data_IF_286391854004
#
_entry.id   IF_286391854004
#
_cell.length_a   1.000
_cell.length_b   1.000
_cell.length_c   1.000
_cell.angle_alpha   90.00
_cell.angle_beta   90.00
_cell.angle_gamma   90.00
#
_symmetry.space_group_name_H-M   'P 1'
#
loop_
_entity.id
_entity.type
_entity.pdbx_description
1 polymer ?
#
# COMPACT_ATOMS: atom_id res chain seq x y z
N UNK A 1 36.95 17.10 -10.78
CA UNK A 1 35.44 16.78 -11.08
C UNK A 1 34.36 16.80 -9.65
N UNK A 2 33.35 17.78 -10.64
CA UNK A 2 31.65 17.30 -10.01
C UNK A 2 31.02 16.12 -10.29
N UNK A 3 31.25 15.24 -8.70
CA UNK A 3 30.83 13.36 -9.26
C UNK A 3 29.58 13.54 -9.49
N UNK A 4 28.34 14.70 -9.02
CA UNK A 4 27.08 14.91 -9.54
C UNK A 4 26.67 14.89 -10.78
N UNK A 5 27.85 15.19 -11.45
CA UNK A 5 27.00 15.43 -13.15
C UNK A 5 27.48 14.03 -13.50
N UNK A 6 28.17 12.76 -12.76
CA UNK A 6 28.21 11.38 -13.69
C UNK A 6 27.29 10.80 -12.96
N UNK A 7 27.19 10.95 -11.59
CA UNK A 7 25.98 10.11 -10.86
C UNK A 7 24.52 10.67 -11.26
N UNK A 8 24.53 11.52 -12.08
CA UNK A 8 22.71 11.84 -12.57
C UNK A 8 23.19 11.76 -13.85
N UNK A 9 24.16 11.39 -14.75
CA UNK A 9 24.16 11.11 -16.16
C UNK A 9 23.71 9.55 -15.96
N UNK A 10 23.80 8.86 -14.94
CA UNK A 10 23.92 7.00 -14.69
C UNK A 10 22.27 7.19 -15.22
N UNK A 11 21.33 7.35 -14.70
CA UNK A 11 19.57 8.25 -15.47
C UNK A 11 19.16 7.65 -17.02
N UNK A 12 20.33 7.80 -17.84
CA UNK A 12 20.03 8.35 -19.13
C UNK A 12 21.11 7.10 -19.55
N UNK A 13 22.10 6.96 -19.14
CA UNK A 13 23.19 6.14 -19.55
C UNK A 13 22.36 4.65 -19.57
N UNK A 14 21.66 4.32 -18.19
CA UNK A 14 21.23 2.97 -18.14
C UNK A 14 20.20 2.90 -19.30
N UNK A 15 19.72 3.98 -20.09
CA UNK A 15 18.67 3.38 -21.18
C UNK A 15 19.05 3.94 -22.62
N UNK A 16 20.57 3.66 -22.47
CA UNK A 16 21.57 3.85 -23.83
C UNK A 16 21.38 5.10 -24.47
N UNK A 17 21.78 5.92 -23.73
CA UNK A 17 21.81 7.27 -24.48
C UNK A 17 23.38 7.04 -24.61
N UNK A 18 24.01 8.16 -25.76
CA UNK A 18 22.71 8.99 -26.70
C UNK A 18 22.25 8.43 -27.51
N UNK A 19 21.79 7.50 -27.61
CA UNK A 19 20.64 6.57 -28.64
C UNK A 19 19.30 7.06 -28.07
N UNK A 20 18.62 8.23 -28.44
CA UNK A 20 17.02 8.56 -28.07
C UNK A 20 16.32 7.51 -28.35
N UNK A 21 16.33 7.12 -30.20
CA UNK A 21 15.90 6.59 -30.75
C UNK A 21 15.43 4.65 -29.84
N UNK A 22 16.58 4.53 -29.05
CA UNK A 22 16.23 2.85 -28.36
C UNK A 22 14.79 3.23 -27.57
N UNK A 23 14.25 1.54 -27.97
CA UNK A 23 12.99 1.40 -27.45
C UNK A 23 13.09 1.45 -25.81
N UNK A 24 14.41 1.64 -25.08
CA UNK A 24 14.19 1.73 -23.25
C UNK A 24 13.88 3.36 -23.15
N UNK A 25 14.92 3.93 -24.18
CA UNK A 25 15.33 5.60 -23.71
C UNK A 25 13.48 5.76 -24.18
N UNK A 26 12.73 5.56 -24.88
CA UNK A 26 11.19 6.12 -25.47
C UNK A 26 10.45 5.18 -24.62
N UNK A 27 10.90 4.36 -23.72
CA UNK A 27 9.86 3.88 -22.97
C UNK A 27 9.80 4.32 -21.72
N UNK A 28 10.99 4.51 -21.24
CA UNK A 28 11.20 4.91 -19.70
C UNK A 28 11.66 6.16 -19.41
N UNK A 29 12.15 6.62 -20.43
CA UNK A 29 12.30 8.48 -19.96
C UNK A 29 11.19 9.39 -20.89
N UNK A 30 10.88 10.63 -20.38
CA UNK A 30 11.31 11.67 -19.05
C UNK A 30 10.84 10.45 -17.90
N UNK A 31 11.11 9.74 -16.88
CA UNK A 31 10.82 8.85 -15.72
C UNK A 31 10.53 9.53 -14.48
N UNK A 32 10.37 9.07 -13.45
CA UNK A 32 10.04 9.54 -12.03
C UNK A 32 10.86 9.52 -11.76
N UNK A 33 11.56 9.89 -10.79
CA UNK A 33 12.68 9.85 -9.20
C UNK A 33 12.19 10.02 -8.48
N UNK A 34 12.66 9.03 -7.06
CA UNK A 34 12.38 8.80 -6.19
C UNK A 34 13.41 8.74 -5.60
N UNK A 35 13.73 10.18 -4.65
CA UNK A 35 14.96 10.31 -3.98
C UNK A 35 14.87 10.63 -2.25
N UNK A 36 15.78 10.11 -1.87
CA UNK A 36 16.09 10.66 -0.40
C UNK A 36 15.86 12.49 -0.26
N UNK A 37 15.56 12.87 0.63
CA UNK A 37 15.74 14.38 1.10
C UNK A 37 16.97 15.28 0.78
N UNK A 38 17.86 14.04 1.21
CA UNK A 38 19.14 14.89 0.90
C UNK A 38 19.71 15.38 0.20
N UNK A 39 19.56 14.20 -1.11
CA UNK A 39 19.92 14.42 -2.85
C UNK A 39 18.64 15.36 -3.41
N UNK A 40 18.11 15.89 -3.06
CA UNK A 40 17.17 15.99 -3.66
C UNK A 40 17.56 17.83 -4.72
N UNK A 41 17.77 18.85 -3.55
CA UNK A 41 18.48 19.99 -4.61
C UNK A 41 19.47 19.31 -5.84
N UNK A 42 20.16 18.30 -5.93
CA UNK A 42 20.73 17.77 -7.26
C UNK A 42 20.01 17.21 -8.08
N UNK A 43 18.42 16.22 -7.62
CA UNK A 43 17.80 16.09 -8.71
C UNK A 43 16.45 17.33 -9.13
N UNK A 44 16.28 17.60 -8.23
CA UNK A 44 15.15 18.82 -8.30
C UNK A 44 15.72 20.78 -9.54
N UNK A 45 16.82 20.89 -8.95
CA UNK A 45 17.97 21.89 -9.59
C UNK A 45 18.36 21.67 -10.47
N UNK A 46 19.37 20.83 -9.98
CA UNK A 46 20.93 20.26 -11.32
C UNK A 46 20.73 19.30 -11.80
N UNK A 47 20.22 18.19 -11.76
CA UNK A 47 19.88 17.57 -12.95
C UNK A 47 18.31 17.90 -14.63
N UNK A 48 17.52 19.11 -14.11
CA UNK A 48 17.16 19.34 -15.05
C UNK A 48 17.53 20.72 -15.53
N UNK A 49 18.40 20.98 -15.06
CA UNK A 49 19.68 22.37 -15.69
C UNK A 49 20.63 21.59 -16.71
N UNK A 50 21.18 20.79 -15.75
CA UNK A 50 21.81 19.63 -17.10
C UNK A 50 21.20 19.05 -18.51
N UNK A 51 20.08 18.67 -18.18
CA UNK A 51 18.99 18.18 -19.55
C UNK A 51 18.50 19.16 -20.04
N UNK A 52 18.31 20.25 -19.91
CA UNK A 52 18.02 21.41 -20.46
C UNK A 52 18.77 21.64 -21.13
N UNK A 53 20.27 21.99 -20.75
CA UNK A 53 21.46 22.57 -21.47
C UNK A 53 21.90 20.98 -22.72
N UNK A 54 21.13 20.13 -22.23
CA UNK A 54 21.57 19.21 -23.36
C UNK A 54 20.41 18.66 -24.20
N UNK A 55 18.99 19.47 -24.16
CA UNK A 55 18.30 19.66 -25.36
C UNK A 55 17.48 18.00 -25.06
N UNK A 56 17.42 17.60 -23.27
CA UNK A 56 16.64 16.83 -23.04
C UNK A 56 15.55 17.21 -22.11
N UNK A 57 14.07 16.04 -22.26
CA UNK A 57 13.32 16.60 -21.31
C UNK A 57 13.58 16.18 -19.56
N UNK A 58 13.51 17.02 -18.77
CA UNK A 58 13.43 17.29 -17.18
C UNK A 58 12.17 15.83 -17.07
N UNK A 59 12.69 15.22 -15.69
CA UNK A 59 12.20 14.40 -15.30
C UNK A 59 10.58 14.73 -14.91
N UNK A 60 9.49 13.68 -15.25
CA UNK A 60 7.96 13.50 -15.05
C UNK A 60 7.24 14.46 -13.39
N UNK A 61 8.16 13.77 -12.39
CA UNK A 61 8.05 13.80 -11.10
C UNK A 61 9.22 13.54 -10.49
N UNK A 62 10.03 14.26 -9.43
CA UNK A 62 10.67 14.29 -8.57
C UNK A 62 10.13 14.19 -7.29
N UNK A 63 10.25 13.47 -6.37
CA UNK A 63 9.69 12.70 -5.42
C UNK A 63 10.34 12.83 -4.13
N UNK A 64 10.94 13.67 -2.93
CA UNK A 64 11.79 13.29 -1.87
C UNK A 64 10.93 12.18 -0.63
N UNK A 65 11.49 11.23 -0.49
CA UNK A 65 11.28 10.47 0.87
C UNK A 65 11.98 10.93 1.69
N UNK A 66 11.47 10.73 3.12
CA UNK A 66 12.06 11.21 4.56
C UNK A 66 13.47 10.07 5.22
N UNK A 67 13.29 10.55 6.09
CA UNK A 67 14.65 9.17 6.47
C UNK A 67 13.98 8.40 7.38
N UNK A 68 14.73 7.61 7.90
CA UNK A 68 13.88 6.53 9.01
C UNK A 68 15.21 6.53 10.23
N UNK A 69 14.57 6.72 11.63
CA UNK A 69 15.15 6.69 13.03
C UNK A 69 15.17 5.17 13.08
N UNK A 70 16.08 4.86 14.13
CA UNK A 70 15.79 3.38 14.45
C UNK A 70 15.66 4.12 16.32
N UNK A 71 14.47 3.59 16.87
CA UNK A 71 14.24 3.68 18.46
C UNK A 71 14.25 4.96 18.71
N UNK A 72 14.12 6.12 17.56
CA UNK A 72 14.58 7.59 17.48
C UNK A 72 16.13 8.20 17.44
N UNK A 73 16.62 7.30 16.94
CA UNK A 73 18.14 7.77 17.16
C UNK A 73 18.55 7.67 15.31
N UNK A 74 19.30 8.41 15.41
CA UNK A 74 19.91 8.58 13.66
C UNK A 74 20.60 6.71 13.43
N UNK A 75 20.03 6.38 12.40
CA UNK A 75 20.74 5.34 12.28
C UNK A 75 22.38 5.57 11.25
N UNK A 76 23.08 5.01 12.21
CA UNK A 76 24.77 5.25 11.77
C UNK A 76 25.20 3.41 11.87
N UNK A 77 26.16 3.47 11.03
CA UNK A 77 27.51 2.32 11.09
C UNK A 77 28.31 2.58 12.39
N UNK A 78 28.89 3.44 13.11
CA UNK A 78 29.06 4.31 14.19
C UNK A 78 28.24 3.65 15.35
N UNK A 79 27.17 3.89 15.74
CA UNK A 79 26.46 4.00 16.63
C UNK A 79 25.95 2.24 16.66
N UNK A 80 26.10 1.49 15.52
CA UNK A 80 26.01 0.30 15.84
C UNK A 80 24.62 -0.36 15.35
N UNK A 81 23.98 0.97 15.07
CA UNK A 81 22.18 0.33 15.41
C UNK A 81 21.59 0.61 14.03
N UNK A 82 22.56 0.17 12.84
CA UNK A 82 21.61 -0.55 11.22
C UNK A 82 21.01 -1.63 11.60
N UNK A 83 19.92 -1.54 10.83
CA UNK A 83 19.03 -2.42 10.79
C UNK A 83 19.43 -3.48 9.45
N UNK A 84 19.59 -4.43 9.38
CA UNK A 84 19.24 -5.12 9.30
C UNK A 84 18.45 -5.97 8.40
N UNK A 85 17.97 -5.49 7.02
CA UNK A 85 16.55 -5.99 6.73
C UNK A 85 16.09 -7.64 6.35
N UNK A 86 17.11 -8.09 6.28
CA UNK A 86 16.99 -9.76 6.88
C UNK A 86 16.50 -10.40 7.88
N UNK A 87 17.23 -9.89 8.73
CA UNK A 87 16.90 -10.51 9.64
C UNK A 87 15.42 -9.77 10.49
N UNK A 88 15.24 -9.00 9.87
CA UNK A 88 13.80 -7.72 10.33
C UNK A 88 12.37 -8.64 9.47
N UNK A 89 12.92 -9.10 8.41
CA UNK A 89 12.04 -10.28 7.28
C UNK A 89 12.19 -11.30 8.08
N UNK A 90 13.23 -12.04 8.53
CA UNK A 90 12.91 -13.58 9.32
C UNK A 90 11.66 -13.33 10.46
N UNK A 91 12.25 -12.08 11.35
CA UNK A 91 11.38 -12.04 12.63
C UNK A 91 9.89 -11.70 11.92
N UNK A 92 9.55 -10.51 11.28
CA UNK A 92 8.40 -10.38 11.14
C UNK A 92 7.22 -10.55 9.61
N UNK A 93 8.02 -11.42 8.75
CA UNK A 93 8.11 -11.70 7.23
C UNK A 93 7.90 -9.88 6.54
N UNK A 94 8.17 -10.30 5.45
CA UNK A 94 8.36 -9.71 3.85
C UNK A 94 7.25 -8.74 4.07
N UNK A 95 5.79 -9.30 3.90
CA UNK A 95 4.62 -8.25 3.81
C UNK A 95 4.39 -7.61 4.81
N UNK A 96 4.05 -7.92 6.12
CA UNK A 96 4.24 -7.28 7.04
C UNK A 96 5.27 -5.94 7.05
N UNK A 97 6.58 -6.31 7.18
CA UNK A 97 7.70 -5.21 6.98
C UNK A 97 7.49 -3.99 5.72
N UNK A 98 7.17 -4.78 4.78
CA UNK A 98 6.43 -3.61 3.58
C UNK A 98 5.06 -2.82 4.19
N UNK A 99 4.46 -3.63 4.52
CA UNK A 99 3.18 -2.61 5.14
C UNK A 99 3.37 -1.42 6.20
N UNK A 100 4.47 -1.95 6.86
CA UNK A 100 4.61 -1.03 8.03
C UNK A 100 5.49 0.31 7.65
N UNK A 101 6.37 -0.08 6.81
CA UNK A 101 7.01 0.64 6.42
C UNK A 101 6.10 1.98 5.13
N UNK A 102 5.15 1.47 4.25
CA UNK A 102 4.24 2.34 3.97
C UNK A 102 3.29 3.14 4.84
N UNK A 103 2.68 2.33 5.95
CA UNK A 103 1.48 2.75 6.53
C UNK A 103 1.57 3.67 7.54
N UNK A 104 2.97 3.43 8.19
CA UNK A 104 3.38 4.20 9.58
C UNK A 104 3.50 5.90 9.21
N UNK A 105 4.40 6.37 8.42
CA UNK A 105 4.18 7.60 7.93
C UNK A 105 4.03 7.87 7.08
N UNK A 106 3.32 9.16 6.79
CA UNK A 106 3.12 10.00 5.24
C UNK A 106 4.21 9.85 4.88
N UNK A 107 4.45 9.08 3.63
CA UNK A 107 5.36 8.87 2.92
C UNK A 107 5.90 10.46 2.07
N UNK A 108 7.78 10.89 2.48
CA UNK A 108 7.98 12.14 2.12
C UNK A 108 8.42 12.74 3.90
N UNK A 109 7.62 11.98 4.62
CA UNK A 109 8.00 12.61 6.12
C UNK A 109 9.20 11.80 6.56
N UNK A 110 9.47 12.06 7.76
CA UNK A 110 10.67 11.16 8.53
C UNK A 110 10.15 10.21 9.16
N UNK A 111 10.23 8.62 9.35
CA UNK A 111 10.02 8.39 10.36
C UNK A 111 10.58 7.14 11.68
N UNK A 112 10.09 6.46 12.01
CA UNK A 112 10.88 5.88 13.61
C UNK A 112 10.62 4.22 12.89
N UNK A 113 11.70 3.67 13.29
CA UNK A 113 11.94 2.34 13.03
C UNK A 113 11.85 1.76 14.35
N UNK A 114 10.21 1.35 14.84
CA UNK A 114 10.60 0.53 16.13
C UNK A 114 9.76 -0.58 16.06
N UNK A 115 10.51 -1.69 17.24
CA UNK A 115 9.58 -2.85 17.13
C UNK A 115 8.34 -2.76 17.57
N UNK A 116 8.36 -1.95 18.81
CA UNK A 116 6.96 -1.94 19.23
C UNK A 116 5.66 -1.20 18.22
N UNK A 117 6.27 -0.15 17.31
CA UNK A 117 5.22 0.16 16.50
C UNK A 117 4.98 -0.88 15.34
N UNK A 118 5.88 -1.82 14.88
CA UNK A 118 5.79 -2.46 13.57
C UNK A 118 4.96 -3.48 14.66
N UNK A 119 4.94 -3.77 15.91
CA UNK A 119 4.08 -5.15 16.36
C UNK A 119 2.10 -4.34 16.50
N UNK A 120 2.47 -3.03 16.83
CA UNK A 120 1.33 -2.65 17.27
C UNK A 120 0.69 -2.18 15.95
N UNK A 121 1.28 -1.87 14.69
CA UNK A 121 0.38 -1.90 13.83
C UNK A 121 -0.27 -2.84 12.41
N UNK A 122 0.82 -4.07 12.85
CA UNK A 122 0.57 -5.67 12.26
C UNK A 122 -0.19 -5.82 12.79
N UNK A 123 -0.55 -6.07 14.45
CA UNK A 123 -1.41 -6.20 14.92
C UNK A 123 -3.31 -5.36 15.00
N UNK A 124 -2.67 -4.26 15.26
CA UNK A 124 -3.90 -3.20 14.92
C UNK A 124 -4.95 -3.50 13.52
N UNK A 125 -4.00 -3.43 12.38
CA UNK A 125 -4.67 -2.99 10.78
C UNK A 125 -4.59 -4.81 10.43
N UNK A 126 -3.59 -5.18 10.67
CA UNK A 126 -3.73 -6.96 10.05
C UNK A 126 -4.23 -7.75 10.37
N UNK A 127 -3.76 -8.10 11.32
CA UNK A 127 -4.61 -9.03 12.31
C UNK A 127 -5.76 -8.99 12.85
N UNK A 128 -6.15 -7.95 13.65
CA UNK A 128 -7.34 -7.67 14.26
C UNK A 128 -8.63 -7.19 13.51
N UNK A 129 -8.45 -6.23 12.37
CA UNK A 129 -9.29 -5.99 11.02
C UNK A 129 -9.20 -6.71 10.27
N UNK A 130 -8.59 -6.78 9.95
CA UNK A 130 -8.41 -7.73 8.48
C UNK A 130 -8.74 -9.23 8.43
N UNK A 131 -6.98 -9.80 8.91
CA UNK A 131 -7.33 -11.28 9.80
C UNK A 131 -8.21 -12.09 10.03
N UNK A 132 -8.87 -11.09 11.07
CA UNK A 132 -10.01 -11.49 11.84
C UNK A 132 -11.46 -11.36 11.10
N UNK A 133 -11.90 -10.24 10.40
CA UNK A 133 -12.41 -11.13 9.15
C UNK A 133 -12.67 -12.08 8.65
N UNK A 134 -11.37 -12.25 7.96
CA UNK A 134 -11.32 -13.29 7.20
C UNK A 134 -11.94 -14.44 7.60
N UNK A 135 -10.78 -14.80 9.10
CA UNK A 135 -10.79 -16.13 9.85
C UNK A 135 -12.28 -16.67 10.26
N UNK A 136 -13.48 -15.33 10.50
CA UNK A 136 -14.66 -15.51 10.91
C UNK A 136 -15.49 -15.82 10.25
N UNK A 137 -15.41 -14.83 9.17
CA UNK A 137 -16.19 -15.59 7.41
C UNK A 137 -15.98 -17.03 7.10
N UNK A 138 -14.76 -16.95 6.76
CA UNK A 138 -14.60 -18.09 6.43
C UNK A 138 -14.63 -19.48 7.08
N UNK A 139 -14.47 -19.60 8.49
CA UNK A 139 -14.80 -20.47 9.49
C UNK A 139 -16.24 -21.01 9.35
N UNK A 140 -17.09 -19.48 9.45
CA UNK A 140 -18.30 -19.75 9.63
C UNK A 140 -19.16 -20.12 8.37
N UNK A 141 -18.54 -19.55 7.04
CA UNK A 141 -19.08 -20.46 5.40
C UNK A 141 -18.43 -22.02 5.42
N UNK A 142 -17.51 -22.63 6.03
CA UNK A 142 -17.20 -23.66 6.35
C UNK A 142 -18.42 -24.29 7.26
N UNK A 143 -18.11 -23.90 8.74
CA UNK A 143 -19.22 -24.71 9.20
C UNK A 143 -20.88 -24.43 9.23
N UNK A 144 -21.25 -23.61 8.22
CA UNK A 144 -22.73 -23.24 8.16
C UNK A 144 -23.28 -23.47 7.12
N UNK A 145 -22.39 -23.11 5.75
CA UNK A 145 -22.55 -22.89 3.86
C UNK A 145 -22.08 -24.09 3.52
N UNK A 146 -21.73 -25.19 3.89
CA UNK A 146 -21.33 -26.33 3.27
C UNK A 146 -19.77 -26.02 2.27
N UNK A 147 -19.24 -24.68 2.68
CA UNK A 147 -18.15 -24.11 2.53
C UNK A 147 -18.56 -23.63 0.73
N UNK A 148 -19.80 -23.53 0.68
CA UNK A 148 -20.33 -22.82 -0.54
C UNK A 148 -20.88 -21.22 -0.29
N UNK A 149 -20.96 -20.37 -1.17
CA UNK A 149 -21.56 -19.02 -1.31
C UNK A 149 -22.15 -19.04 -2.56
N UNK A 150 -23.29 -19.12 -2.39
CA UNK A 150 -24.10 -18.53 -3.61
C UNK A 150 -24.55 -17.67 -4.37
N UNK A 151 -24.91 -17.24 -5.01
CA UNK A 151 -25.38 -15.84 -5.93
C UNK A 151 -26.31 -15.27 -5.20
N UNK A 152 -26.15 -14.12 -4.63
CA UNK A 152 -27.67 -13.70 -3.78
C UNK A 152 -29.13 -13.35 -4.20
N UNK A 153 -30.18 -13.74 -4.05
CA UNK A 153 -31.42 -13.56 -4.73
C UNK A 153 -31.87 -12.39 -4.37
N UNK A 154 -31.51 -11.50 -3.36
CA UNK A 154 -31.80 -10.45 -3.08
C UNK A 154 -30.61 -9.19 -2.40
N UNK A 155 -30.32 -8.29 -3.35
CA UNK A 155 -29.30 -7.55 -2.55
C UNK A 155 -30.09 -6.43 -2.00
N UNK A 156 -30.18 -6.30 -0.52
CA UNK A 156 -30.47 -5.07 0.30
C UNK A 156 -29.82 -3.92 0.04
N UNK A 157 -30.85 -2.71 0.56
CA UNK A 157 -29.86 -1.21 0.40
C UNK A 157 -28.62 -0.94 0.95
N UNK A 158 -28.53 -1.52 2.25
CA UNK A 158 -27.29 -1.75 2.91
C UNK A 158 -26.35 -2.71 2.20
N UNK A 159 -26.52 -3.50 1.39
CA UNK A 159 -25.90 -4.40 0.55
C UNK A 159 -25.16 -3.48 -0.11
N UNK A 160 -25.75 -2.57 -1.30
CA UNK A 160 -25.54 -1.87 -2.51
C UNK A 160 -24.72 -0.56 -1.74
N UNK A 161 -25.33 -0.08 -0.77
CA UNK A 161 -23.92 0.87 -0.15
C UNK A 161 -22.99 0.52 -0.12
N UNK A 162 -22.31 -0.38 1.06
CA UNK A 162 -21.51 -1.01 1.23
C UNK A 162 -20.48 -1.66 -0.16
N UNK A 163 -21.21 -1.95 -0.95
CA UNK A 163 -20.60 -2.65 -2.62
C UNK A 163 -20.76 -1.01 -3.48
N UNK A 164 -21.10 -0.04 -2.82
CA UNK A 164 -20.78 1.33 -3.86
C UNK A 164 -19.81 1.62 -3.26
N UNK A 165 -19.81 2.30 -1.60
CA UNK A 165 -18.47 2.64 -1.44
C UNK A 165 -17.29 2.04 -1.02
N UNK A 166 -17.31 0.63 -1.61
CA UNK A 166 -15.97 0.29 -2.40
C UNK A 166 -15.48 0.67 -3.18
N UNK A 167 -16.12 0.79 -4.22
CA UNK A 167 -15.63 1.74 -5.52
C UNK A 167 -15.57 3.37 -5.17
N UNK A 168 -16.06 3.33 -4.33
CA UNK A 168 -15.41 5.09 -3.61
C UNK A 168 -14.09 4.85 -3.44
N UNK A 169 -13.89 3.94 -2.17
CA UNK A 169 -12.69 4.18 -1.45
C UNK A 169 -11.70 3.77 -2.55
N UNK A 170 -12.12 2.37 -3.37
CA UNK A 170 -10.89 1.71 -3.99
C UNK A 170 -10.48 3.24 -5.38
N UNK A 171 -11.25 4.08 -5.28
CA UNK A 171 -11.15 5.35 -6.61
C UNK A 171 -9.73 6.21 -5.52
N UNK A 172 -10.56 6.42 -4.38
CA UNK A 172 -9.51 7.11 -3.84
C UNK A 172 -8.15 6.60 -3.19
N UNK A 173 -8.33 5.23 -3.46
CA UNK A 173 -6.68 4.51 -3.40
C UNK A 173 -6.15 4.77 -3.83
N UNK A 174 -6.34 4.65 -5.47
CA UNK A 174 -5.61 4.74 -6.79
C UNK A 174 -5.04 6.36 -6.82
N UNK A 175 -6.42 7.54 -6.54
CA UNK A 175 -5.53 8.60 -6.57
C UNK A 175 -4.38 9.30 -5.44
N UNK A 176 -4.63 8.56 -4.41
CA UNK A 176 -3.68 8.84 -3.24
C UNK A 176 -2.29 7.40 -3.56
N UNK A 177 -2.56 6.49 -4.24
CA UNK A 177 -1.42 6.03 -5.09
C UNK A 177 -0.59 6.68 -5.85
N UNK A 178 -1.11 7.82 -6.87
CA UNK A 178 -0.86 8.29 -8.19
C UNK A 178 0.24 9.71 -7.36
N UNK A 179 -0.69 9.93 -6.22
CA UNK A 179 -0.07 11.03 -5.53
C UNK A 179 0.99 11.01 -4.40
N UNK A 180 1.27 9.55 -3.97
CA UNK A 180 2.45 9.29 -3.26
C UNK A 180 1.87 9.72 -2.05
N UNK A 181 0.59 9.71 -1.89
CA UNK A 181 -0.04 9.31 -0.74
C UNK A 181 -0.30 8.05 -0.02
N UNK A 182 0.82 7.12 0.47
CA UNK A 182 0.63 5.79 0.23
C UNK A 182 -0.15 5.42 1.61
N UNK A 183 0.42 6.18 2.79
CA UNK A 183 0.24 5.94 3.46
C UNK A 183 -1.57 6.21 4.16
N UNK A 184 -1.81 6.94 3.17
CA UNK A 184 -3.34 7.39 2.87
C UNK A 184 -4.21 6.27 2.19
N UNK A 185 -3.78 6.09 0.77
CA UNK A 185 -4.37 4.77 0.46
C UNK A 185 -4.50 3.95 0.89
N UNK A 186 -3.31 2.97 1.91
CA UNK A 186 -3.67 2.11 2.64
C UNK A 186 -4.65 2.50 3.99
N UNK A 187 -4.52 3.56 4.70
CA UNK A 187 -5.93 3.94 5.82
C UNK A 187 -7.14 3.84 5.15
N UNK A 188 -7.41 4.41 4.06
CA UNK A 188 -8.39 4.18 3.15
C UNK A 188 -9.21 2.76 3.56
N UNK A 189 -8.53 2.16 2.46
CA UNK A 189 -8.86 0.40 3.01
C UNK A 189 -9.36 0.07 4.28
N UNK A 190 -8.37 0.23 5.23
CA UNK A 190 -8.78 -0.30 6.69
C UNK A 190 -9.77 0.46 7.30
N UNK A 191 -9.91 1.51 7.02
CA UNK A 191 -11.54 2.56 7.25
C UNK A 191 -12.61 1.67 6.48
N UNK A 192 -12.37 1.64 5.57
CA UNK A 192 -13.63 0.52 4.64
C UNK A 192 -13.55 -0.66 5.05
N UNK A 193 -12.47 -1.51 6.03
CA UNK A 193 -12.46 -2.53 6.39
C UNK A 193 -13.35 -2.61 8.07
N UNK A 194 -13.15 -1.22 8.51
CA UNK A 194 -13.80 -1.18 9.88
C UNK A 194 -15.00 -1.06 9.26
N UNK A 195 -15.40 -0.84 8.21
CA UNK A 195 -17.14 -0.26 8.03
C UNK A 195 -17.90 -1.80 7.75
N UNK A 196 -16.97 -2.75 6.69
CA UNK A 196 -17.03 -4.00 6.76
C UNK A 196 -17.48 -5.05 7.96
N UNK A 197 -16.74 -4.53 8.43
CA UNK A 197 -16.56 -5.63 10.56
C UNK A 197 -18.17 -5.41 10.59
N UNK A 198 -18.15 -3.63 10.42
CA UNK A 198 -19.54 -3.39 11.43
C UNK A 198 -20.81 -3.69 10.68
N UNK A 199 -20.95 -3.91 9.41
CA UNK A 199 -21.65 -4.54 8.55
C UNK A 199 -22.16 -5.69 9.15
N UNK A 200 -20.98 -6.74 9.52
CA UNK A 200 -20.99 -8.33 9.47
C UNK A 200 -21.60 -8.46 11.21
N UNK A 201 -21.14 -7.32 12.04
CA UNK A 201 -22.14 -7.48 13.16
C UNK A 201 -23.33 -7.00 13.42
N UNK A 202 -24.03 -6.04 12.57
CA UNK A 202 -25.11 -5.44 12.07
C UNK A 202 -26.30 -6.61 11.47
N UNK A 203 -25.45 -7.52 10.45
CA UNK A 203 -25.72 -8.55 9.94
C UNK A 203 -26.22 -9.65 10.11
N UNK A 204 -25.68 -9.97 11.24
CA UNK A 204 -25.23 -10.99 11.97
C UNK A 204 -25.54 -12.32 11.40
N UNK A 205 -24.71 -13.20 10.46
CA UNK A 205 -25.43 -14.22 9.90
C UNK A 205 -25.04 -15.39 11.08
N UNK A 206 -24.90 -15.43 11.63
CA UNK A 206 -24.79 -16.09 13.24
C UNK A 206 -26.53 -16.75 13.54
N UNK A 207 -26.90 -15.21 13.49
CA UNK A 207 -28.41 -15.10 14.19
C UNK A 207 -29.44 -15.29 12.86
N UNK A 208 -28.89 -14.76 11.65
CA UNK A 208 -29.85 -15.14 10.20
C UNK A 208 -30.07 -16.61 9.51
N UNK A 209 -29.11 -17.59 10.20
CA UNK A 209 -29.15 -18.57 10.13
C UNK A 209 -30.03 -19.83 10.82
N UNK A 210 -30.51 -18.99 11.37
CA UNK A 210 -31.58 -19.81 12.92
C UNK A 210 -33.03 -18.83 12.19
N UNK A 211 -33.00 -17.35 11.29
CA UNK A 211 -34.16 -17.24 11.15
C UNK A 211 -34.09 -17.03 10.12
N UNK A 212 -33.16 -16.75 8.97
CA UNK A 212 -33.66 -16.52 7.89
C UNK A 212 -32.01 -16.74 6.81
N UNK A 213 -32.03 -17.52 6.69
CA UNK A 213 -31.09 -18.69 5.77
C UNK A 213 -30.70 -18.37 4.04
N UNK A 214 -31.87 -17.78 3.92
CA UNK A 214 -31.40 -17.00 2.46
C UNK A 214 -30.95 -15.44 2.03
N UNK A 215 -31.56 -14.82 3.74
CA UNK A 215 -30.75 -13.70 3.78
C UNK A 215 -29.06 -13.81 4.50
N UNK A 216 -29.10 -15.11 5.05
CA UNK A 216 -27.72 -15.39 5.34
C UNK A 216 -26.64 -15.26 4.28
N UNK A 217 -27.22 -16.11 3.40
CA UNK A 217 -26.44 -16.55 2.52
C UNK A 217 -26.29 -15.09 1.22
N UNK A 218 -26.97 -14.01 1.17
CA UNK A 218 -26.99 -13.00 0.54
C UNK A 218 -26.09 -12.42 1.39
N UNK A 219 -25.53 -12.06 2.59
CA UNK A 219 -25.15 -11.14 3.32
C UNK A 219 -23.89 -11.63 3.21
N UNK A 220 -23.64 -13.51 3.05
CA UNK A 220 -22.38 -14.18 2.78
C UNK A 220 -21.59 -13.81 1.47
N UNK A 221 -22.18 -13.67 1.01
CA UNK A 221 -21.85 -13.51 -0.77
C UNK A 221 -21.45 -12.06 -0.98
N UNK A 222 -22.00 -10.86 -0.16
CA UNK A 222 -21.58 -9.70 -0.42
C UNK A 222 -20.39 -9.67 0.63
N UNK A 223 -20.01 -10.01 1.74
CA UNK A 223 -18.62 -9.82 2.33
C UNK A 223 -17.72 -10.48 1.66
N UNK A 224 -17.95 -11.80 0.97
CA UNK A 224 -16.99 -12.54 0.45
C UNK A 224 -16.78 -11.98 -0.68
N UNK A 225 -17.63 -11.36 -1.94
CA UNK A 225 -17.04 -10.28 -2.54
C UNK A 225 -16.54 -9.11 -2.79
N UNK A 226 -16.71 -8.50 -1.71
CA UNK A 226 -15.75 -7.52 -0.92
C UNK A 226 -14.32 -8.11 -0.28
N UNK A 227 -14.36 -9.23 0.22
CA UNK A 227 -13.25 -9.99 0.50
C UNK A 227 -12.12 -9.93 -0.18
N UNK A 228 -12.43 -10.65 -1.24
CA UNK A 228 -12.13 -11.28 -2.82
C UNK A 228 -11.47 -9.86 -3.78
N UNK A 229 -12.18 -8.58 -3.62
CA UNK A 229 -11.97 -7.72 -4.57
C UNK A 229 -10.71 -6.96 -3.41
N UNK A 230 -10.94 -7.03 -2.16
CA UNK A 230 -9.70 -6.39 -0.98
C UNK A 230 -8.63 -7.23 -1.50
N UNK A 231 -8.76 -8.55 -1.82
CA UNK A 231 -7.10 -9.01 -1.76
C UNK A 231 -6.50 -8.67 -3.16
N UNK A 232 -7.32 -8.17 -3.85
CA UNK A 232 -6.48 -8.19 -5.16
C UNK A 232 -5.60 -6.68 -5.08
N UNK A 233 -6.25 -5.89 -3.63
CA UNK A 233 -5.39 -4.89 -3.83
C UNK A 233 -3.92 -4.86 -3.18
N UNK A 234 -4.03 -6.31 -2.82
CA UNK A 234 -2.26 -6.72 -1.83
C UNK A 234 -1.28 -7.02 -2.86
N UNK A 235 -1.41 -7.06 -4.21
CA UNK A 235 -0.79 -7.61 -5.56
C UNK A 235 -0.43 -6.11 -6.28
#
# INVERSE_FOLDING_TARGET
MYVWIDALCNYITALNYPDINNDSFKKFWPGIHIVGKDILRFHAVYWPAFLMAADLEPPKKIFAHGWWTNEGQKISKSLGNVINPYEIIDQYGLDQIRFFLFREVPFGNDGDFSKDAIAQRVNADLSNNYGNLIQRIASFIIKNANAEVSKPKKIEEQDEKLLKDFNVTFKNYLNNMESFQIDRALKNIFEYLSEVNAYVDEQAPWALKKTDTTRMQDVLYVITLITIKLSLIHI
#
